data_IF_421437197029
#
_entry.id   IF_421437197029
#
_cell.length_a   1.000
_cell.length_b   1.000
_cell.length_c   1.000
_cell.angle_alpha   90.00
_cell.angle_beta   90.00
_cell.angle_gamma   90.00
#
_symmetry.space_group_name_H-M   'P 1'
#
loop_
_entity.id
_entity.type
_entity.pdbx_description
1 polymer ?
#
# COMPACT_ATOMS: atom_id res chain seq x y z
N UNK A 1 -8.82 -3.34 -0.67
CA UNK A 1 -7.37 -4.29 -1.12
C UNK A 1 -7.67 -5.48 -0.73
N UNK A 2 -8.04 -6.71 -1.39
CA UNK A 2 -8.47 -8.32 -0.68
C UNK A 2 -6.56 -8.98 -1.16
N UNK A 3 -6.11 -7.86 0.13
CA UNK A 3 -4.62 -8.98 0.64
C UNK A 3 -4.75 -8.44 1.98
N UNK A 4 -3.36 -8.82 2.82
CA UNK A 4 -3.38 -8.79 4.20
C UNK A 4 -1.70 -7.91 3.95
N UNK A 5 -1.98 -6.50 4.56
CA UNK A 5 -0.75 -6.01 4.59
C UNK A 5 -0.32 -5.15 6.25
N UNK A 6 0.63 -5.65 6.93
CA UNK A 6 1.42 -4.35 7.58
C UNK A 6 2.15 -3.96 7.68
N UNK A 7 2.48 -2.80 7.96
CA UNK A 7 3.49 -1.18 7.73
C UNK A 7 4.17 -1.72 8.58
N UNK A 8 5.47 -1.24 8.65
CA UNK A 8 6.44 -0.46 9.71
C UNK A 8 5.78 0.86 9.95
N UNK A 9 6.07 1.46 11.43
CA UNK A 9 6.00 2.23 11.98
C UNK A 9 5.93 3.80 11.13
N UNK A 10 4.95 4.58 10.66
CA UNK A 10 5.62 5.32 9.54
C UNK A 10 4.50 6.61 9.68
N UNK A 11 5.23 7.86 9.34
CA UNK A 11 4.24 8.96 8.80
C UNK A 11 4.57 9.56 7.54
N UNK A 12 3.72 10.19 7.00
CA UNK A 12 3.98 10.57 5.92
C UNK A 12 5.01 10.56 4.85
N UNK A 13 4.58 8.96 4.80
CA UNK A 13 5.74 8.27 3.95
C UNK A 13 7.14 7.87 4.35
N UNK A 14 7.47 8.16 5.53
CA UNK A 14 9.02 8.00 6.47
C UNK A 14 8.75 7.33 7.36
N UNK A 15 9.79 6.56 7.40
CA UNK A 15 10.01 5.51 8.81
C UNK A 15 9.94 6.34 9.89
N UNK A 16 9.02 6.57 11.20
CA UNK A 16 8.92 7.03 11.97
C UNK A 16 8.96 5.95 13.63
N UNK A 17 9.65 6.03 14.48
CA UNK A 17 9.79 5.57 15.56
C UNK A 17 8.02 5.68 16.26
N UNK A 18 7.94 7.28 16.57
CA UNK A 18 6.31 7.19 17.13
C UNK A 18 5.19 7.48 16.12
N UNK A 19 5.20 6.89 14.94
CA UNK A 19 4.21 6.58 13.92
C UNK A 19 3.75 5.24 14.08
N UNK A 20 2.47 5.75 13.74
CA UNK A 20 1.36 3.98 13.72
C UNK A 20 1.97 3.32 13.17
N UNK A 21 1.38 1.75 13.57
CA UNK A 21 1.20 0.97 12.46
C UNK A 21 -0.04 0.88 11.78
N UNK A 22 -0.16 0.80 10.49
CA UNK A 22 -1.27 0.21 9.69
C UNK A 22 -1.16 -0.65 9.36
N UNK A 23 -2.34 -1.90 9.45
CA UNK A 23 -2.87 -2.90 9.69
C UNK A 23 -4.03 -2.94 8.36
N UNK A 24 -4.08 -3.52 7.19
CA UNK A 24 -4.67 -3.80 6.22
C UNK A 24 -5.27 -5.56 6.36
N UNK A 25 -6.38 -5.80 6.59
CA UNK A 25 -6.99 -6.91 6.56
C UNK A 25 -8.32 -6.89 5.57
N UNK A 26 -8.04 -6.83 4.88
CA UNK A 26 -9.31 -6.71 3.56
C UNK A 26 -9.72 -8.17 2.68
N UNK A 27 -8.98 -8.98 3.56
CA UNK A 27 -8.66 -10.69 2.76
C UNK A 27 -10.07 -11.37 3.67
N UNK A 28 -11.04 -10.92 3.30
CA UNK A 28 -11.98 -11.84 4.25
C UNK A 28 -12.48 -12.94 2.97
N UNK A 29 -11.98 -13.12 1.74
CA UNK A 29 -12.50 -14.46 1.12
C UNK A 29 -13.89 -13.75 0.58
N UNK A 30 -14.16 -12.49 -0.09
CA UNK A 30 -15.06 -12.20 -1.03
C UNK A 30 -15.07 -13.02 -2.32
N UNK A 31 -16.52 -13.18 -3.09
CA UNK A 31 -16.16 -13.28 -4.77
C UNK A 31 -15.39 -12.22 -5.48
N UNK A 32 -14.54 -11.35 -5.24
CA UNK A 32 -14.30 -10.22 -6.11
C UNK A 32 -12.68 -10.47 -6.18
N UNK A 33 -11.89 -11.56 -5.37
CA UNK A 33 -11.00 -12.55 -5.51
C UNK A 33 -9.69 -11.81 -4.66
N UNK A 34 -8.35 -12.43 -4.77
CA UNK A 34 -7.38 -11.99 -4.21
C UNK A 34 -6.43 -10.68 -5.26
N UNK A 35 -5.98 -9.99 -4.36
CA UNK A 35 -5.15 -8.97 -4.46
C UNK A 35 -3.54 -9.33 -5.07
N UNK A 36 -2.61 -9.72 -6.29
CA UNK A 36 -1.54 -10.38 -6.32
C UNK A 36 -0.62 -9.43 -6.79
N UNK A 37 -1.30 -8.54 -7.61
CA UNK A 37 0.02 -7.42 -8.43
C UNK A 37 0.14 -6.55 -7.35
N UNK A 38 1.07 -5.91 -7.37
CA UNK A 38 2.02 -4.51 -6.40
C UNK A 38 1.96 -3.48 -7.30
N UNK A 39 2.10 -2.43 -7.04
CA UNK A 39 2.21 -1.12 -7.84
C UNK A 39 3.72 -1.07 -8.10
N UNK A 40 4.58 -1.62 -7.09
CA UNK A 40 5.99 -1.87 -7.34
C UNK A 40 6.25 -3.16 -8.38
N UNK A 41 5.74 -3.55 -8.78
CA UNK A 41 5.82 -4.59 -9.85
C UNK A 41 6.69 -4.13 -11.10
N UNK A 42 7.35 -4.62 -11.82
CA UNK A 42 7.59 -4.23 -13.27
C UNK A 42 6.01 -4.30 -14.36
N UNK A 43 6.22 -2.44 -14.58
CA UNK A 43 5.31 -2.17 -14.85
C UNK A 43 3.52 -2.00 -14.64
N UNK A 44 4.00 -2.47 -13.39
CA UNK A 44 2.40 -2.35 -12.66
C UNK A 44 1.82 -1.44 -11.90
N UNK A 45 2.82 -0.11 -11.83
CA UNK A 45 3.10 1.42 -11.75
C UNK A 45 1.76 2.00 -12.57
N UNK A 46 0.45 2.43 -11.14
CA UNK A 46 -1.13 3.17 -12.09
C UNK A 46 -0.44 4.65 -12.42
N UNK A 47 -1.13 5.21 -13.59
CA UNK A 47 -1.06 6.04 -13.73
C UNK A 47 -1.98 7.77 -12.83
N UNK A 48 -1.34 8.53 -12.73
CA UNK A 48 -2.02 9.68 -11.67
C UNK A 48 -3.86 9.75 -11.84
N UNK A 49 -3.76 9.09 -13.01
CA UNK A 49 -5.30 9.44 -13.44
C UNK A 49 -6.30 8.30 -13.08
N UNK A 50 -5.37 7.30 -12.76
CA UNK A 50 -6.11 5.64 -12.36
C UNK A 50 -6.59 6.17 -10.76
N UNK A 51 -7.50 5.23 -10.42
CA UNK A 51 -7.76 5.07 -8.77
C UNK A 51 -8.72 6.74 -8.22
N UNK A 52 -9.23 6.75 -9.48
CA UNK A 52 -10.63 8.35 -8.76
C UNK A 52 -11.30 7.81 -8.23
N UNK A 53 -11.13 8.11 -6.44
CA UNK A 53 -12.11 8.01 -6.12
C UNK A 53 -14.06 8.52 -6.57
N UNK A 54 -14.84 7.65 -5.78
CA UNK A 54 -15.96 7.89 -6.66
C UNK A 54 -16.32 9.27 -5.51
N UNK A 55 -16.10 9.49 -4.48
CA UNK A 55 -16.16 10.81 -3.13
C UNK A 55 -15.17 11.32 -2.82
N UNK A 56 -14.77 12.74 -3.22
CA UNK A 56 -13.96 13.37 -2.82
C UNK A 56 -13.10 13.80 -3.99
N UNK A 57 -11.75 14.26 -3.84
CA UNK A 57 -10.21 14.69 -4.73
C UNK A 57 -9.46 13.62 -4.90
N UNK A 58 -8.67 13.82 -5.71
CA UNK A 58 -7.74 13.54 -5.72
C UNK A 58 -6.23 13.91 -5.06
N UNK A 59 -5.46 13.58 -4.00
CA UNK A 59 -4.22 14.35 -3.34
C UNK A 59 -2.96 13.50 -3.62
N UNK A 60 -2.87 12.48 -4.77
CA UNK A 60 -1.47 11.29 -4.76
C UNK A 60 -0.93 12.41 -5.71
N UNK A 61 0.41 12.59 -5.29
CA UNK A 61 1.59 13.21 -6.31
C UNK A 61 2.85 12.21 -6.22
N UNK A 62 3.76 12.43 -7.38
CA UNK A 62 5.16 11.87 -6.96
C UNK A 62 5.85 12.40 -5.56
N UNK A 63 6.47 11.29 -5.25
CA UNK A 63 7.33 11.54 -4.27
C UNK A 63 8.63 12.37 -4.48
N UNK A 64 8.28 13.65 -3.62
CA UNK A 64 9.48 14.52 -3.34
C UNK A 64 11.26 14.55 -3.09
N UNK A 65 10.93 13.33 -2.47
CA UNK A 65 12.19 12.58 -1.22
C UNK A 65 12.57 11.32 -1.19
N UNK A 66 13.32 10.62 -1.18
CA UNK A 66 13.40 9.50 -0.94
C UNK A 66 13.54 8.57 -2.24
N UNK A 67 13.50 7.09 -1.50
CA UNK A 67 14.24 6.28 -2.86
C UNK A 67 12.97 6.05 -4.17
N UNK A 68 11.91 6.90 -4.31
CA UNK A 68 11.30 6.93 -4.85
C UNK A 68 11.33 8.09 -5.52
N UNK A 69 11.88 9.46 -4.93
CA UNK A 69 11.89 10.29 -5.76
C UNK A 69 11.87 10.81 -7.63
N UNK A 70 10.35 11.69 -7.49
CA UNK A 70 10.08 12.26 -8.42
C UNK A 70 9.49 11.14 -9.26
N UNK A 71 9.35 9.84 -8.99
CA UNK A 71 8.73 8.69 -9.67
C UNK A 71 7.09 8.66 -8.75
N UNK A 72 5.84 8.30 -9.09
CA UNK A 72 4.73 7.37 -8.03
C UNK A 72 4.49 6.48 -7.72
N UNK A 73 5.77 5.61 -7.73
CA UNK A 73 6.02 4.28 -7.46
C UNK A 73 7.22 4.07 -6.98
N UNK A 74 7.45 3.00 -6.02
CA UNK A 74 8.64 2.48 -6.21
C UNK A 74 8.78 1.26 -6.98
N UNK A 75 9.83 1.09 -6.96
CA UNK A 75 10.37 -0.22 -8.31
C UNK A 75 10.98 -1.69 -7.28
N UNK A 76 10.55 -1.75 -5.81
CA UNK A 76 10.43 -2.85 -4.84
C UNK A 76 9.53 -2.43 -3.88
N UNK A 77 9.85 -3.51 -2.90
CA UNK A 77 8.78 -3.34 -1.90
C UNK A 77 9.23 -1.65 -1.23
N UNK A 78 8.12 -1.17 -0.75
CA UNK A 78 8.30 0.38 -0.03
C UNK A 78 9.59 -0.31 1.48
N UNK A 79 9.99 0.39 1.62
CA UNK A 79 10.75 -0.10 3.43
C UNK A 79 9.62 -0.15 4.31
N UNK A 80 8.37 1.01 4.24
CA UNK A 80 7.34 1.08 5.15
C UNK A 80 6.84 -0.33 5.19
N UNK A 81 6.51 -1.09 4.37
CA UNK A 81 5.64 -1.98 3.75
C UNK A 81 6.61 -3.20 4.70
N UNK A 82 6.17 -3.99 5.83
CA UNK A 82 6.70 -4.60 6.24
C UNK A 82 6.62 -6.33 6.09
N UNK A 83 5.33 -6.24 5.92
CA UNK A 83 4.82 -7.88 5.72
C UNK A 83 3.60 -7.14 4.54
N UNK A 84 3.37 -7.91 3.28
CA UNK A 84 2.09 -8.16 1.98
C UNK A 84 1.93 -9.69 1.45
N UNK A 85 0.95 -9.72 1.83
CA UNK A 85 0.89 -11.74 1.52
C UNK A 85 -0.78 -11.51 1.06
N UNK A 86 -0.59 -12.73 -0.39
CA UNK A 86 -1.99 -12.75 -0.65
C UNK A 86 -2.61 -14.16 -0.18
N UNK A 87 -3.17 -14.08 0.89
CA UNK A 87 -3.80 -15.00 1.47
C UNK A 87 -5.18 -14.81 2.14
N UNK A 88 -6.34 -15.51 2.34
CA UNK A 88 -7.28 -14.97 3.13
C UNK A 88 -6.94 -15.23 4.47
N UNK A 89 -7.76 -14.49 5.40
CA UNK A 89 -7.40 -14.41 6.53
C UNK A 89 -8.14 -13.49 7.96
N UNK A 90 -7.50 -13.04 8.91
CA UNK A 90 -8.22 -12.21 10.06
C UNK A 90 -7.28 -12.26 10.58
N UNK A 91 -7.50 -11.38 11.51
CA UNK A 91 -6.61 -10.78 12.50
C UNK A 91 -6.62 -10.69 13.98
N UNK A 92 -5.99 -11.25 15.14
CA UNK A 92 -6.60 -11.20 16.22
C UNK A 92 -5.30 -10.19 17.04
N UNK A 93 -5.89 -9.28 18.43
CA UNK A 93 -5.17 -8.47 18.61
C UNK A 93 -5.45 -8.37 20.24
N UNK A 94 -4.28 -8.66 21.12
CA UNK A 94 -4.64 -9.40 22.45
C UNK A 94 -3.35 -7.89 22.98
#
# INVERSE_FOLDING_TARGET
>A
VHAYERMNRVYNYTLDPCGPVFITVGDGGNIEGIDIDHADDPGKCPSPRDNVPEIGGVCHINFSTGHAEGKFCWDKQPEWSAFRESSFGHGILE
#
